data_IF_819107980987
#
_entry.id   IF_819107980987
#
_cell.length_a   1.000
_cell.length_b   1.000
_cell.length_c   1.000
_cell.angle_alpha   90.00
_cell.angle_beta   90.00
_cell.angle_gamma   90.00
#
_symmetry.space_group_name_H-M   'P 1'
#
loop_
_entity.id
_entity.type
_entity.pdbx_description
1 polymer ?
#
# COMPACT_ATOMS: atom_id res chain seq x y z
N UNK A 1 6.20 18.54 18.32
CA UNK A 1 5.33 18.47 19.14
C UNK A 1 4.32 18.00 17.93
N UNK A 2 3.93 16.25 18.59
CA UNK A 2 3.01 15.87 17.71
C UNK A 2 1.27 16.23 18.10
N UNK A 3 0.98 16.42 16.21
CA UNK A 3 -0.45 16.85 16.28
C UNK A 3 -0.89 16.05 16.54
N UNK A 4 -0.73 14.70 16.45
CA UNK A 4 -2.09 13.33 16.91
C UNK A 4 -2.43 13.64 18.21
N UNK A 5 -4.06 13.42 18.38
CA UNK A 5 -4.46 13.05 19.55
C UNK A 5 -5.11 12.41 19.48
N UNK A 6 -5.50 11.54 20.68
CA UNK A 6 -6.92 10.85 20.98
C UNK A 6 -6.90 10.72 21.88
N UNK A 7 -8.25 10.38 22.73
CA UNK A 7 -8.69 9.68 24.05
C UNK A 7 -8.81 8.67 24.15
N UNK A 8 -9.06 8.42 25.74
CA UNK A 8 -9.29 6.64 25.88
C UNK A 8 -11.04 7.26 26.19
N UNK A 9 -11.67 5.87 25.56
CA UNK A 9 -12.70 5.98 25.20
C UNK A 9 -13.85 5.64 26.49
N UNK A 10 -12.96 4.59 27.26
CA UNK A 10 -13.69 3.90 28.29
C UNK A 10 -12.72 3.93 29.20
N UNK A 11 -13.51 3.05 30.64
CA UNK A 11 -12.26 2.47 31.68
C UNK A 11 -12.10 3.83 32.22
N UNK A 12 -11.09 3.48 33.68
CA UNK A 12 -11.11 4.17 34.58
C UNK A 12 -10.15 5.80 34.33
N UNK A 13 -9.67 5.70 33.10
CA UNK A 13 -9.00 6.95 32.38
C UNK A 13 -9.89 7.48 31.25
N UNK A 14 -11.46 7.73 31.26
CA UNK A 14 -11.69 7.79 29.99
C UNK A 14 -12.04 9.11 30.37
N UNK A 15 -11.67 9.69 28.92
CA UNK A 15 -11.36 11.35 28.84
C UNK A 15 -10.05 11.59 28.52
N UNK A 16 -9.19 10.63 29.05
CA UNK A 16 -7.92 11.64 29.03
C UNK A 16 -6.91 11.10 27.67
N UNK A 17 -6.20 12.43 27.51
CA UNK A 17 -5.63 12.44 25.82
C UNK A 17 -4.38 11.28 25.88
N UNK A 18 -4.76 11.10 24.75
CA UNK A 18 -3.74 9.94 24.10
C UNK A 18 -2.76 10.80 22.82
N UNK A 19 -1.18 10.47 22.93
CA UNK A 19 -0.53 10.80 21.91
C UNK A 19 0.36 9.99 21.18
N UNK A 20 0.50 9.31 20.04
CA UNK A 20 1.76 8.41 19.79
C UNK A 20 2.65 7.52 20.60
N UNK A 21 2.12 6.53 20.51
CA UNK A 21 3.21 5.51 21.77
C UNK A 21 4.41 5.44 20.62
N UNK A 22 5.56 5.79 21.24
CA UNK A 22 6.86 5.73 21.21
C UNK A 22 7.70 4.64 21.74
N UNK A 23 7.96 3.22 21.08
CA UNK A 23 8.40 2.23 21.27
C UNK A 23 9.90 2.20 21.90
N UNK A 24 10.55 1.52 22.46
CA UNK A 24 11.68 1.25 23.11
C UNK A 24 12.82 1.24 22.06
N UNK A 25 12.53 0.71 20.60
CA UNK A 25 13.53 1.83 19.35
C UNK A 25 13.38 2.99 19.35
N UNK A 26 12.92 3.95 19.74
CA UNK A 26 12.49 5.08 19.50
C UNK A 26 11.37 5.35 18.02
N UNK A 27 10.71 4.24 17.64
CA UNK A 27 10.05 4.15 16.55
C UNK A 27 8.63 4.28 16.74
N UNK A 28 7.55 4.81 16.23
CA UNK A 28 6.13 4.60 16.41
C UNK A 28 5.58 3.68 15.69
N UNK A 29 4.11 3.00 15.67
CA UNK A 29 3.43 2.35 15.05
C UNK A 29 2.20 2.76 14.09
N UNK A 30 2.29 2.49 12.77
CA UNK A 30 0.45 2.41 12.11
C UNK A 30 0.35 1.07 12.18
N UNK A 31 -0.69 0.84 11.88
CA UNK A 31 -1.13 -0.42 11.66
C UNK A 31 -2.47 -0.59 10.43
N UNK A 32 -2.58 -1.55 9.35
CA UNK A 32 -3.49 -1.46 8.70
C UNK A 32 -5.13 -2.78 9.56
N UNK A 33 -4.50 -3.21 10.91
CA UNK A 33 -5.21 -4.26 11.62
C UNK A 33 -4.85 -4.26 12.82
N UNK A 34 -5.85 -5.03 13.74
CA UNK A 34 -5.19 -5.36 15.21
C UNK A 34 -4.11 -6.11 15.44
N UNK A 35 -3.80 -6.64 14.70
CA UNK A 35 -2.82 -7.95 14.64
C UNK A 35 -0.87 -7.11 14.48
N UNK A 36 -0.30 -7.30 15.65
CA UNK A 36 1.13 -7.41 15.49
C UNK A 36 2.03 -7.31 14.19
N UNK A 37 1.19 -8.65 13.64
CA UNK A 37 2.28 -9.12 12.57
C UNK A 37 2.81 -7.88 11.52
N UNK A 38 0.84 -7.02 11.50
CA UNK A 38 0.50 -6.05 10.33
C UNK A 38 1.33 -4.50 10.97
N UNK A 39 2.13 -4.34 11.81
CA UNK A 39 2.73 -3.37 12.17
C UNK A 39 3.65 -2.54 11.41
N UNK A 40 3.36 -1.26 11.14
CA UNK A 40 4.71 -0.33 10.30
C UNK A 40 4.92 -0.01 11.04
N UNK A 41 6.50 -0.13 11.59
CA UNK A 41 6.86 1.24 12.43
C UNK A 41 7.51 1.96 11.12
N UNK A 42 8.06 3.12 11.95
CA UNK A 42 8.36 3.99 11.35
C UNK A 42 8.44 5.78 12.29
N UNK A 43 9.69 6.30 11.35
CA UNK A 43 10.50 6.76 12.30
C UNK A 43 10.18 7.95 12.97
N UNK A 44 9.53 8.67 12.17
CA UNK A 44 8.93 9.93 12.81
C UNK A 44 7.49 10.24 12.58
N UNK A 45 7.20 11.39 13.64
CA UNK A 45 5.62 11.57 13.67
C UNK A 45 5.09 12.20 12.38
N UNK A 46 5.73 12.59 11.35
CA UNK A 46 5.43 13.01 10.37
C UNK A 46 5.08 11.97 9.38
N UNK A 47 6.07 10.53 9.45
CA UNK A 47 5.18 9.83 8.57
C UNK A 47 3.85 8.82 9.29
N UNK A 48 4.30 8.87 10.52
CA UNK A 48 3.20 8.52 11.34
C UNK A 48 1.92 9.11 10.45
N UNK A 49 1.57 10.61 10.66
CA UNK A 49 0.58 11.14 10.33
C UNK A 49 0.35 11.02 8.71
N UNK A 50 0.93 11.25 8.00
CA UNK A 50 0.59 10.55 6.49
C UNK A 50 -0.18 9.27 6.00
N UNK A 51 0.64 8.25 7.52
CA UNK A 51 -0.09 7.31 7.35
C UNK A 51 -1.31 7.12 7.90
N UNK A 52 -1.91 7.62 9.05
CA UNK A 52 -3.10 7.74 9.80
C UNK A 52 -3.95 8.51 8.66
N UNK A 53 -3.77 9.80 8.40
CA UNK A 53 -4.35 10.52 7.20
C UNK A 53 -4.42 10.00 5.42
N UNK A 54 -3.93 8.30 5.78
CA UNK A 54 -4.69 7.59 4.57
C UNK A 54 -5.38 6.18 5.22
N UNK A 55 -5.93 6.32 6.57
CA UNK A 55 -6.56 5.57 7.00
C UNK A 55 -6.13 4.48 7.86
N UNK A 56 -5.01 4.52 7.68
CA UNK A 56 -4.14 3.44 9.17
C UNK A 56 -4.56 3.72 10.59
N UNK A 57 -4.42 2.85 11.22
CA UNK A 57 -4.36 3.11 13.09
C UNK A 57 -3.42 3.43 13.37
N UNK A 58 -3.15 3.68 14.48
CA UNK A 58 -1.98 4.08 15.39
C UNK A 58 -1.70 3.71 16.81
N UNK A 59 -0.76 3.27 16.81
CA UNK A 59 -0.75 3.21 18.90
C UNK A 59 -0.29 4.60 19.12
N UNK A 60 -1.34 4.31 20.32
CA UNK A 60 -1.07 6.01 21.05
C UNK A 60 -1.07 4.94 22.67
N UNK A 61 -0.61 5.99 23.31
CA UNK A 61 -0.47 5.68 24.64
C UNK A 61 -0.05 7.36 25.80
N UNK A 62 -0.59 6.90 26.74
CA UNK A 62 -0.05 8.66 27.73
C UNK A 62 1.01 7.72 29.08
N UNK A 63 1.86 8.86 28.77
CA UNK A 63 2.78 8.45 30.20
C UNK A 63 2.28 8.59 31.63
N UNK A 64 1.11 9.66 31.59
CA UNK A 64 0.88 10.24 33.24
C UNK A 64 -0.26 9.13 33.66
N UNK A 65 -0.39 7.85 32.52
CA UNK A 65 -1.47 6.86 33.09
C UNK A 65 -0.85 5.30 33.06
N UNK A 66 -1.33 4.58 33.76
CA UNK A 66 -0.62 3.12 33.76
C UNK A 66 -1.22 2.08 32.46
N UNK A 67 -2.27 2.67 31.78
CA UNK A 67 -2.33 1.68 30.80
C UNK A 67 -1.60 1.34 29.57
N UNK A 68 -1.37 0.12 29.53
CA UNK A 68 -0.53 0.25 27.72
C UNK A 68 -1.10 0.76 26.69
N UNK A 69 -0.06 0.63 25.74
CA UNK A 69 -0.50 1.56 24.42
C UNK A 69 -1.84 0.87 24.28
N UNK A 70 -2.76 1.72 23.27
CA UNK A 70 -3.90 1.03 22.67
C UNK A 70 -3.60 1.48 21.19
N UNK A 71 -4.43 0.61 20.41
CA UNK A 71 -4.76 1.13 18.97
C UNK A 71 -5.97 1.97 18.38
N UNK A 72 -5.65 2.74 17.88
CA UNK A 72 -6.68 3.83 18.21
C UNK A 72 -6.93 3.85 16.22
N UNK A 73 -7.81 3.51 16.17
CA UNK A 73 -8.07 3.77 14.47
C UNK A 73 -8.28 5.39 13.55
N UNK A 74 -7.75 5.15 12.91
CA UNK A 74 -7.96 6.64 11.84
C UNK A 74 -8.83 7.68 12.36
N UNK A 75 -10.34 7.32 12.57
CA UNK A 75 -11.03 8.06 12.39
C UNK A 75 -11.64 8.63 14.25
N UNK A 76 -10.93 7.99 14.95
CA UNK A 76 -10.64 8.63 15.79
C UNK A 76 -9.64 9.05 16.20
N UNK A 77 -8.37 9.33 15.98
CA UNK A 77 -7.50 10.37 16.15
C UNK A 77 -7.80 11.88 14.85
N UNK A 78 -7.41 12.79 16.12
CA UNK A 78 -7.68 14.09 15.91
C UNK A 78 -6.10 15.04 16.05
N UNK A 79 -6.44 16.06 15.25
CA UNK A 79 -5.10 16.73 14.82
C UNK A 79 -5.61 17.99 15.44
N UNK A 80 -4.19 18.06 16.74
CA UNK A 80 -4.42 19.46 17.42
C UNK A 80 -4.68 21.09 16.98
N UNK A 81 -4.03 21.04 15.44
CA UNK A 81 -4.06 22.23 14.81
C UNK A 81 -4.83 21.86 13.32
N UNK A 82 -5.67 22.71 13.04
CA UNK A 82 -6.43 22.80 11.70
C UNK A 82 -5.38 23.09 10.47
N UNK A 83 -4.17 23.31 10.58
CA UNK A 83 -2.85 23.92 9.44
C UNK A 83 -3.43 22.82 8.82
N UNK A 84 -3.37 23.08 7.42
CA UNK A 84 -3.18 22.15 6.12
C UNK A 84 -1.98 20.94 6.43
N UNK A 85 -2.74 20.00 5.36
CA UNK A 85 -2.16 18.51 4.88
C UNK A 85 -0.54 18.91 4.92
N UNK A 86 0.35 18.59 6.37
CA UNK A 86 1.83 19.09 5.77
C UNK A 86 2.67 18.19 5.04
N UNK A 87 2.55 16.71 5.52
CA UNK A 87 3.26 15.80 4.90
C UNK A 87 2.27 14.86 4.11
N UNK A 88 2.44 14.69 2.82
CA UNK A 88 2.10 13.81 1.63
C UNK A 88 2.97 12.60 1.78
N UNK A 89 2.34 11.35 1.74
CA UNK A 89 3.43 10.58 1.83
C UNK A 89 4.24 9.82 0.36
N UNK A 90 4.05 10.77 -0.70
CA UNK A 90 5.27 10.87 -1.80
C UNK A 90 6.68 11.72 -1.51
N UNK A 91 6.60 12.37 -0.14
CA UNK A 91 7.91 12.91 0.30
C UNK A 91 8.53 11.35 1.09
N UNK A 92 8.25 10.97 1.33
CA UNK A 92 8.98 9.78 2.25
C UNK A 92 9.44 8.33 0.98
N UNK A 93 9.00 8.32 -0.02
CA UNK A 93 8.90 7.39 -1.17
C UNK A 93 10.37 7.09 -1.27
N UNK A 94 11.39 8.48 -1.55
CA UNK A 94 12.14 8.31 -2.22
C UNK A 94 13.05 7.40 -1.20
N UNK A 95 13.38 7.99 0.05
CA UNK A 95 14.17 7.43 0.97
C UNK A 95 13.98 5.84 0.99
N UNK A 96 12.39 5.45 1.04
CA UNK A 96 11.94 4.40 1.98
C UNK A 96 12.17 3.33 0.50
N UNK A 97 12.34 3.51 -0.75
CA UNK A 97 12.59 2.78 -1.66
C UNK A 97 14.32 2.64 -1.53
N UNK A 98 15.19 3.30 -1.05
CA UNK A 98 16.58 3.20 -1.07
C UNK A 98 16.75 2.44 0.06
N UNK A 99 16.22 2.46 1.07
CA UNK A 99 16.41 1.37 2.29
C UNK A 99 16.09 0.07 2.07
N UNK A 100 15.29 -0.23 1.56
CA UNK A 100 14.47 -1.54 0.42
C UNK A 100 16.42 -2.30 0.28
N UNK A 101 16.82 -1.59 -0.54
CA UNK A 101 17.73 -2.43 -1.61
C UNK A 101 18.89 -2.43 -0.80
N UNK A 102 18.98 -1.60 0.60
CA UNK A 102 20.54 -1.64 0.72
C UNK A 102 20.31 -3.02 2.34
N UNK A 103 19.33 -3.73 2.68
CA UNK A 103 19.04 -4.19 3.76
C UNK A 103 18.60 -5.87 3.81
N UNK A 104 19.16 -6.95 4.71
CA UNK A 104 18.95 -8.09 4.56
C UNK A 104 18.04 -8.62 4.94
N UNK A 105 16.62 -7.67 6.06
CA UNK A 105 15.69 -7.30 6.84
C UNK A 105 14.80 -6.67 5.93
N UNK A 106 14.49 -6.99 4.83
CA UNK A 106 14.16 -6.44 3.43
C UNK A 106 12.38 -6.46 3.83
N UNK A 107 11.78 -7.29 4.63
CA UNK A 107 10.28 -7.03 4.57
C UNK A 107 9.46 -6.85 5.55
N UNK A 108 10.01 -5.76 6.58
CA UNK A 108 9.76 -4.61 7.19
C UNK A 108 9.85 -3.60 6.05
N UNK A 109 10.77 -3.11 5.72
CA UNK A 109 10.80 -2.05 5.04
C UNK A 109 10.40 -2.17 3.75
N UNK A 110 10.24 -2.99 3.29
CA UNK A 110 8.99 -3.75 1.72
C UNK A 110 7.84 -2.91 2.51
N UNK A 111 7.32 -3.31 3.74
CA UNK A 111 6.11 -3.20 3.95
C UNK A 111 5.89 -1.95 4.53
N UNK A 112 7.09 -1.32 4.82
CA UNK A 112 6.78 0.74 5.06
C UNK A 112 7.03 0.70 3.69
N UNK A 113 7.72 0.87 2.80
CA UNK A 113 7.60 1.36 1.33
C UNK A 113 6.40 0.97 0.37
N UNK A 114 5.61 -0.24 1.24
CA UNK A 114 4.37 -0.58 0.38
C UNK A 114 3.35 0.11 0.74
N UNK A 115 3.09 0.47 2.46
CA UNK A 115 1.80 1.18 3.26
C UNK A 115 1.92 3.02 2.41
N UNK A 116 3.40 3.26 2.20
CA UNK A 116 3.21 4.58 1.94
C UNK A 116 3.09 4.94 0.30
N UNK A 117 3.46 3.81 -1.01
CA UNK A 117 2.92 4.05 -1.82
C UNK A 117 0.99 3.34 -2.24
N UNK A 118 0.67 3.05 -1.08
CA UNK A 118 -0.58 2.79 -1.18
C UNK A 118 -1.61 3.96 -0.38
N UNK A 119 -0.62 4.92 -0.01
CA UNK A 119 -1.26 5.85 1.11
C UNK A 119 -0.81 7.54 -0.13
N UNK A 120 0.15 7.28 -0.86
CA UNK A 120 0.20 7.99 -2.06
C UNK A 120 -0.80 7.69 -2.87
N UNK A 121 -1.30 6.61 -3.61
CA UNK A 121 -2.01 6.52 -4.36
C UNK A 121 -3.40 6.77 -4.21
N UNK A 122 -4.44 6.25 -2.91
CA UNK A 122 -5.14 6.85 -2.42
C UNK A 122 -5.23 8.12 -2.17
N UNK A 123 -4.52 8.79 -2.28
CA UNK A 123 -4.29 10.44 -2.02
C UNK A 123 -5.47 11.15 -0.71
N UNK A 124 -5.56 10.00 0.40
CA UNK A 124 -6.42 10.56 1.59
C UNK A 124 -7.77 9.94 1.65
N UNK A 125 -7.89 9.35 0.75
CA UNK A 125 -9.31 8.40 0.59
C UNK A 125 -9.49 7.62 1.27
N UNK A 126 -10.34 7.13 1.50
CA UNK A 126 -11.00 5.84 2.50
C UNK A 126 -10.80 4.72 1.05
N UNK A 127 -11.64 4.67 0.19
CA UNK A 127 -11.77 3.83 -0.89
C UNK A 127 -11.09 4.28 -2.47
N UNK A 128 -10.82 3.44 -3.31
CA UNK A 128 -10.48 3.65 -4.53
C UNK A 128 -11.06 2.39 -5.51
N UNK A 129 -10.68 2.82 -6.58
CA UNK A 129 -10.85 1.48 -7.62
C UNK A 129 -9.74 1.02 -8.11
N UNK A 130 -9.81 -0.46 -8.14
CA UNK A 130 -9.10 -0.94 -8.81
C UNK A 130 -8.45 -1.13 -10.66
N UNK A 131 -7.32 -0.94 -10.47
CA UNK A 131 -7.32 -0.28 -12.15
C UNK A 131 -7.38 -1.70 -12.90
N UNK A 132 -7.56 -2.56 -12.94
CA UNK A 132 -7.80 -4.01 -13.69
C UNK A 132 -9.29 -4.25 -13.88
N UNK A 133 -10.31 -4.47 -12.56
CA UNK A 133 -11.47 -4.45 -12.64
C UNK A 133 -12.26 -3.85 -12.85
N UNK A 134 -11.55 -2.20 -12.34
CA UNK A 134 -12.61 -0.71 -11.72
C UNK A 134 -13.57 -0.94 -11.06
N UNK A 135 -13.64 -1.48 -10.47
CA UNK A 135 -14.41 -1.79 -8.88
C UNK A 135 -14.11 -0.88 -8.15
N UNK A 136 -15.15 -0.11 -7.09
CA UNK A 136 -14.61 0.22 -5.80
C UNK A 136 -14.18 -0.02 -4.67
N UNK A 137 -13.27 -0.47 -4.25
CA UNK A 137 -13.33 -1.29 -2.92
C UNK A 137 -12.86 0.00 -1.37
N UNK A 138 -12.57 -0.75 -0.46
CA UNK A 138 -12.31 0.41 0.46
C UNK A 138 -10.66 0.07 0.93
N UNK A 139 -10.20 1.03 1.06
CA UNK A 139 -8.46 0.58 0.89
C UNK A 139 -7.94 -0.29 1.41
N UNK A 140 -8.25 -1.10 2.58
CA UNK A 140 -8.06 -2.29 2.98
C UNK A 140 -8.33 -3.64 1.99
N UNK A 141 -8.78 -3.34 1.20
CA UNK A 141 -8.97 -4.49 -0.09
C UNK A 141 -8.04 -4.16 -0.99
N UNK A 142 -7.47 -3.27 -1.15
CA UNK A 142 -6.72 -2.41 -2.37
C UNK A 142 -4.89 -2.29 -1.77
N UNK A 143 -4.10 -3.16 -2.85
CA UNK A 143 -2.87 -3.01 -2.58
C UNK A 143 -2.38 -1.86 -3.75
N UNK A 144 -1.23 -1.59 -3.12
CA UNK A 144 0.16 -0.85 -4.59
C UNK A 144 0.64 -1.76 -5.17
N UNK A 145 0.11 -2.19 -5.96
CA UNK A 145 0.64 -3.09 -6.74
C UNK A 145 1.44 -2.51 -7.99
N UNK A 146 2.99 -3.13 -7.91
CA UNK A 146 3.90 -3.10 -8.83
C UNK A 146 3.59 -3.30 -10.18
N UNK A 147 4.05 -2.47 -11.38
CA UNK A 147 3.54 -3.28 -12.50
C UNK A 147 4.34 -3.97 -12.63
N UNK A 148 5.55 -2.95 -13.07
CA UNK A 148 7.08 -4.05 -13.33
C UNK A 148 7.50 -4.31 -11.96
N UNK A 149 8.11 -5.70 -11.87
CA UNK A 149 8.34 -6.52 -10.28
C UNK A 149 9.40 -5.08 -10.11
N UNK A 150 9.37 -5.16 -8.75
CA UNK A 150 10.42 -4.45 -7.93
C UNK A 150 11.88 -4.28 -7.98
N UNK A 151 12.24 -6.11 -8.05
CA UNK A 151 13.48 -6.30 -8.40
C UNK A 151 14.00 -6.51 -10.00
N UNK A 152 13.16 -6.10 -10.39
CA UNK A 152 13.33 -5.28 -12.04
C UNK A 152 13.47 -4.03 -12.57
N UNK A 153 13.02 -3.70 -11.43
CA UNK A 153 13.52 -1.62 -11.73
C UNK A 153 14.78 -1.15 -11.46
N UNK A 154 15.30 -0.44 -12.53
CA UNK A 154 16.13 0.44 -12.10
C UNK A 154 16.13 1.52 -10.99
N UNK A 155 17.10 2.15 -10.66
CA UNK A 155 16.54 3.31 -9.52
C UNK A 155 15.85 4.60 -9.93
N UNK A 156 15.79 4.67 -11.44
CA UNK A 156 14.86 5.56 -11.60
C UNK A 156 13.77 4.98 -12.00
N UNK A 157 13.47 3.97 -12.27
CA UNK A 157 11.86 3.48 -12.45
C UNK A 157 11.18 2.79 -10.84
N UNK A 158 12.24 2.44 -9.87
CA UNK A 158 11.23 2.82 -8.75
C UNK A 158 11.01 3.79 -7.62
N UNK A 159 11.70 4.89 -8.54
CA UNK A 159 11.40 6.50 -7.83
C UNK A 159 10.02 6.98 -8.68
N UNK A 160 9.66 6.42 -9.94
CA UNK A 160 8.25 7.09 -10.68
C UNK A 160 6.98 6.01 -9.87
N UNK A 161 6.75 6.50 -8.93
CA UNK A 161 5.77 6.02 -7.85
C UNK A 161 4.46 6.39 -8.67
N UNK A 162 4.13 7.31 -9.54
CA UNK A 162 3.30 7.66 -10.30
C UNK A 162 2.71 7.00 -11.37
N UNK A 163 3.64 5.83 -11.73
CA UNK A 163 3.20 5.36 -12.75
C UNK A 163 4.46 3.88 -12.73
N UNK A 164 4.70 3.56 -11.98
CA UNK A 164 5.12 2.10 -11.86
C UNK A 164 4.82 1.38 -10.52
N UNK A 165 3.51 1.95 -9.98
CA UNK A 165 2.68 1.11 -9.62
C UNK A 165 1.34 1.83 -9.57
N UNK A 166 0.30 0.50 -9.15
CA UNK A 166 -0.63 1.15 -9.10
C UNK A 166 -1.97 -0.01 -8.16
N UNK A 167 -3.07 0.83 -8.06
CA UNK A 167 -4.05 0.10 -7.22
C UNK A 167 -4.16 -1.48 -7.80
N UNK A 168 -4.14 -2.12 -7.40
CA UNK A 168 -4.81 -3.54 -7.43
C UNK A 168 -5.84 -4.12 -6.25
N UNK A 169 -6.81 -4.79 -6.23
CA UNK A 169 -7.93 -5.30 -5.98
C UNK A 169 -6.84 -6.67 -5.33
N UNK A 170 -7.43 -7.14 -3.54
CA UNK A 170 -7.01 -8.50 -3.17
C UNK A 170 -8.23 -9.18 -3.36
N UNK A 171 -9.46 -8.99 -4.17
CA UNK A 171 -10.66 -9.90 -4.50
C UNK A 171 -10.16 -11.01 -5.76
N UNK A 172 -8.79 -10.46 -6.24
CA UNK A 172 -7.99 -11.35 -7.47
C UNK A 172 -7.44 -10.58 -8.68
N UNK A 173 -7.74 -9.06 -8.64
CA UNK A 173 -7.12 -8.85 -9.73
C UNK A 173 -5.34 -8.55 -9.91
N UNK A 174 -4.92 -8.74 -8.44
CA UNK A 174 -3.43 -8.29 -7.92
C UNK A 174 -2.52 -9.61 -8.04
N UNK A 175 -3.38 -10.67 -7.75
CA UNK A 175 -2.92 -12.44 -8.10
C UNK A 175 -3.17 -12.62 -9.43
N UNK A 176 -4.23 -12.13 -10.27
CA UNK A 176 -4.09 -12.84 -11.43
C UNK A 176 -3.26 -11.77 -11.98
N UNK A 177 -3.05 -10.44 -12.40
CA UNK A 177 -1.84 -9.71 -12.56
C UNK A 177 -0.25 -9.95 -12.79
N UNK A 178 -0.01 -10.02 -10.91
CA UNK A 178 1.10 -10.75 -10.55
C UNK A 178 1.36 -12.17 -11.04
N UNK A 179 0.42 -13.43 -11.16
CA UNK A 179 1.01 -14.57 -11.62
C UNK A 179 0.76 -14.70 -12.93
N UNK A 180 0.39 -13.66 -13.56
CA UNK A 180 0.63 -13.48 -15.26
C UNK A 180 -0.68 -14.05 -16.16
N UNK A 181 -1.74 -14.39 -15.07
CA UNK A 181 -3.01 -14.91 -16.01
C UNK A 181 -3.45 -13.65 -16.80
N UNK A 182 -3.67 -12.58 -16.80
CA UNK A 182 -3.48 -11.09 -17.23
C UNK A 182 -2.32 -10.71 -17.95
N UNK A 183 -2.28 -9.74 -18.87
CA UNK A 183 -1.34 -9.01 -18.93
C UNK A 183 -1.72 -7.64 -19.66
N UNK A 184 -1.49 -6.79 -20.21
CA UNK A 184 -1.79 -5.36 -20.67
C UNK A 184 -0.80 -5.01 -21.88
N UNK A 185 -1.31 -5.01 -23.02
CA UNK A 185 -1.17 -4.56 -24.42
C UNK A 185 -1.73 -4.31 -24.99
N UNK A 186 -1.95 -2.31 -25.75
CA UNK A 186 -1.82 -1.47 -26.21
C UNK A 186 -3.27 -0.75 -25.06
N UNK A 187 -2.86 -0.82 -23.78
CA UNK A 187 -4.03 -0.62 -22.83
C UNK A 187 -5.37 -1.67 -22.45
N UNK A 188 -4.97 -2.66 -23.08
CA UNK A 188 -6.71 -3.62 -23.22
C UNK A 188 -5.90 -5.23 -22.62
N UNK A 189 -6.69 -5.25 -21.48
CA UNK A 189 -6.57 -6.72 -20.63
C UNK A 189 -6.70 -7.75 -21.87
N UNK A 190 -5.81 -8.80 -21.69
CA UNK A 190 -5.11 -9.54 -22.50
C UNK A 190 -5.58 -10.94 -21.62
N UNK A 191 -5.94 -12.00 -21.85
CA UNK A 191 -5.77 -13.54 -21.22
C UNK A 191 -4.31 -13.96 -21.68
N UNK A 192 -3.52 -14.74 -20.85
CA UNK A 192 -2.24 -14.88 -20.93
C UNK A 192 -2.38 -16.72 -21.59
N UNK A 193 -2.45 -17.18 -22.72
CA UNK A 193 -2.98 -18.30 -22.98
C UNK A 193 -2.15 -19.79 -22.72
N UNK A 194 -0.65 -19.33 -22.00
CA UNK A 194 0.08 -20.00 -21.55
C UNK A 194 0.12 -20.96 -20.17
N UNK A 195 -1.37 -20.09 -19.01
CA UNK A 195 -1.53 -20.22 -17.76
C UNK A 195 -2.65 -21.03 -18.30
N UNK A 196 -2.69 -22.38 -17.64
CA UNK A 196 -3.90 -22.95 -17.14
C UNK A 196 -4.93 -22.67 -15.79
N UNK A 197 -5.72 -22.42 -16.71
CA UNK A 197 -7.30 -22.19 -16.27
C UNK A 197 -8.07 -23.20 -15.66
N UNK A 198 -9.10 -22.71 -15.00
CA UNK A 198 -10.50 -23.75 -14.86
C UNK A 198 -11.31 -23.00 -15.05
N UNK A 199 -12.54 -23.66 -15.21
CA UNK A 199 -14.07 -22.92 -15.61
C UNK A 199 -14.38 -21.87 -14.52
N UNK A 200 -13.87 -22.36 -13.14
CA UNK A 200 -13.93 -20.92 -12.31
C UNK A 200 -13.53 -19.82 -12.27
N UNK A 201 -11.79 -19.70 -12.43
CA UNK A 201 -11.32 -18.86 -12.81
C UNK A 201 -11.70 -18.21 -14.19
N UNK A 202 -11.96 -18.46 -15.54
CA UNK A 202 -12.45 -18.15 -16.64
C UNK A 202 -13.52 -17.32 -16.77
N UNK A 203 -14.57 -17.92 -15.45
CA UNK A 203 -15.83 -17.23 -15.25
C UNK A 203 -15.00 -15.30 -14.74
N UNK A 204 -13.81 -15.59 -14.02
CA UNK A 204 -13.84 -14.06 -13.48
C UNK A 204 -12.45 -13.33 -14.77
N UNK A 205 -11.83 -13.82 -15.13
CA UNK A 205 -11.32 -13.69 -16.17
C UNK A 205 -12.31 -12.99 -17.66
N UNK A 206 -13.06 -13.53 -17.85
CA UNK A 206 -14.07 -12.70 -18.55
C UNK A 206 -14.83 -12.28 -18.16
N UNK A 207 -15.02 -11.35 -17.32
CA UNK A 207 -15.37 -10.25 -16.61
C UNK A 207 -14.09 -9.02 -17.14
N UNK A 208 -13.19 -8.69 -17.25
CA UNK A 208 -11.89 -8.24 -17.40
C UNK A 208 -11.19 -8.12 -18.49
N UNK A 209 -10.88 -9.15 -19.22
CA UNK A 209 -10.80 -9.57 -20.53
C UNK A 209 -11.38 -8.25 -21.48
N UNK A 210 -10.46 -7.90 -22.39
CA UNK A 210 -11.03 -6.88 -23.36
C UNK A 210 -10.81 -5.67 -23.23
N UNK A 211 -11.38 -5.39 -21.20
CA UNK A 211 -11.69 -3.83 -20.69
C UNK A 211 -9.67 -3.24 -21.01
N UNK A 212 -9.87 -1.91 -20.87
CA UNK A 212 -9.01 -0.90 -20.62
C UNK A 212 -8.33 -0.68 -19.73
N UNK A 213 -7.65 -0.29 -19.46
CA UNK A 213 -6.58 0.39 -18.21
C UNK A 213 -6.59 1.61 -18.56
N UNK A 214 -7.10 2.71 -17.16
CA UNK A 214 -7.44 4.20 -17.32
C UNK A 214 -5.65 4.75 -17.00
N UNK A 215 -4.63 4.13 -16.78
CA UNK A 215 -3.40 4.38 -16.32
C UNK A 215 -2.29 4.45 -17.78
N UNK A 216 -2.83 3.60 -18.49
CA UNK A 216 -2.24 3.08 -19.68
C UNK A 216 -1.28 4.02 -20.10
N UNK A 217 -1.27 5.48 -20.86
CA UNK A 217 -0.75 6.39 -21.18
C UNK A 217 0.83 7.03 -20.60
N UNK A 218 0.40 6.70 -18.94
CA UNK A 218 1.71 6.89 -18.49
C UNK A 218 2.66 5.50 -18.27
N UNK A 219 1.93 4.31 -17.80
CA UNK A 219 2.16 3.50 -17.51
C UNK A 219 2.64 2.57 -18.17
N UNK A 220 2.59 2.74 -19.61
CA UNK A 220 3.00 2.20 -21.08
C UNK A 220 4.00 0.91 -20.78
N UNK A 221 4.94 1.71 -20.01
CA UNK A 221 6.56 0.80 -20.35
C UNK A 221 6.58 0.05 -19.61
N UNK A 222 5.59 -0.15 -18.41
CA UNK A 222 6.08 -1.02 -17.46
C UNK A 222 4.80 -2.18 -17.39
N UNK A 223 3.75 -2.14 -18.12
CA UNK A 223 3.02 -2.86 -18.50
C UNK A 223 3.65 -3.52 -19.31
N UNK A 224 4.21 -3.03 -21.08
CA UNK A 224 4.83 -4.14 -21.81
C UNK A 224 5.71 -4.64 -20.85
N UNK A 225 6.85 -4.31 -20.10
CA UNK A 225 7.88 -4.94 -19.55
C UNK A 225 7.50 -6.16 -19.01
N UNK A 226 6.20 -6.21 -18.34
CA UNK A 226 5.53 -6.94 -17.52
C UNK A 226 4.98 -8.00 -18.75
N UNK A 227 4.61 -8.02 -19.75
CA UNK A 227 3.93 -8.72 -20.95
C UNK A 227 4.81 -9.38 -21.41
N UNK A 228 5.93 -8.49 -21.21
CA UNK A 228 7.38 -9.25 -22.32
C UNK A 228 7.57 -10.41 -20.98
N UNK A 229 7.70 -10.14 -19.90
CA UNK A 229 7.98 -11.16 -19.14
C UNK A 229 7.17 -12.94 -18.87
N UNK A 230 5.82 -12.24 -19.13
CA UNK A 230 5.22 -13.70 -19.62
C UNK A 230 4.71 -14.09 -20.77
N UNK A 231 5.30 -13.03 -22.01
CA UNK A 231 5.32 -13.73 -23.26
C UNK A 231 6.32 -14.41 -24.02
N UNK A 232 7.58 -14.43 -23.27
CA UNK A 232 8.95 -15.58 -23.40
C UNK A 232 8.40 -16.57 -23.26
N UNK A 233 9.04 -17.15 -24.17
CA UNK A 233 8.69 -18.79 -24.25
C UNK A 233 9.86 -18.83 -23.41
N UNK A 234 9.39 -19.94 -22.16
CA UNK A 234 10.16 -20.72 -21.20
C UNK A 234 11.52 -21.56 -22.20
N UNK A 235 12.53 -20.81 -22.00
CA UNK A 235 13.46 -22.04 -22.33
C UNK A 235 13.40 -23.53 -21.80
N UNK A 236 12.91 -24.47 -22.05
CA UNK A 236 12.69 -25.68 -21.57
C UNK A 236 13.82 -26.01 -21.25
N UNK A 237 14.90 -25.94 -19.82
CA UNK A 237 15.81 -26.69 -19.88
C UNK A 237 15.33 -28.25 -19.28
N UNK A 238 15.91 -28.65 -20.67
CA UNK A 238 16.71 -30.20 -21.04
C UNK A 238 17.49 -30.38 -20.01
#
# INVERSE_FOLDING_TARGET
MSKLIAYVSSGKYKGTLLYPHKHVNEQYVASPSRFNIDYIYVDSEEELEALVNSGLSARMSNPDITNGSSLIISNNIRRKNHLKLLHKPSKFLPSLSNEVDLDYDSKIKSRKEQAFLRAHLINGKLEGSCTICQQNYPIEFLVAAHIKKRSECSNLEKLDFDNVVTLMCKAGCDDLFEKGYIYILDGIIHKNPKRKTTPALDRILNKIIGNTVPNWENSAIYYEAHAQKFSKKRKDID
#
